data_IF_337421949991
#
_entry.id   IF_337421949991
#
_cell.length_a   1.000
_cell.length_b   1.000
_cell.length_c   1.000
_cell.angle_alpha   90.00
_cell.angle_beta   90.00
_cell.angle_gamma   90.00
#
_symmetry.space_group_name_H-M   'P 1'
#
loop_
_entity.id
_entity.type
_entity.pdbx_description
1 polymer ?
#
# COMPACT_ATOMS: atom_id res chain seq x y z
N UNK A 1 18.08 -5.57 -21.48
CA UNK A 1 16.97 -6.25 -20.63
C UNK A 1 16.87 -5.01 -19.44
N UNK A 2 15.96 -4.01 -19.37
CA UNK A 2 15.84 -2.65 -18.47
C UNK A 2 14.58 -3.15 -17.85
N UNK A 3 15.76 -2.54 -16.15
CA UNK A 3 14.21 -3.51 -15.42
C UNK A 3 13.58 -1.65 -15.31
N UNK A 4 12.11 -1.52 -15.98
CA UNK A 4 11.98 -0.37 -16.34
C UNK A 4 10.62 -0.33 -14.97
N UNK A 5 10.96 0.16 -13.59
CA UNK A 5 10.20 0.32 -12.34
C UNK A 5 9.22 1.52 -12.46
N UNK A 6 7.86 1.27 -11.91
CA UNK A 6 6.31 2.00 -12.38
C UNK A 6 7.14 3.70 -11.92
N UNK A 7 6.87 4.28 -12.74
CA UNK A 7 6.92 6.31 -12.67
C UNK A 7 5.55 6.41 -11.43
N UNK A 8 5.78 7.31 -10.77
CA UNK A 8 4.96 8.03 -10.20
C UNK A 8 4.19 8.83 -11.26
N UNK A 9 3.06 9.09 -10.64
CA UNK A 9 1.96 10.53 -10.99
C UNK A 9 2.98 11.72 -11.23
N UNK A 10 3.75 11.87 -10.49
CA UNK A 10 4.42 13.13 -9.63
C UNK A 10 5.76 12.98 -10.46
N UNK A 11 6.66 12.94 -11.01
CA UNK A 11 7.95 12.56 -11.76
C UNK A 11 9.04 12.90 -10.25
N UNK A 12 8.80 14.16 -9.90
CA UNK A 12 9.34 13.90 -8.23
C UNK A 12 9.33 13.33 -7.80
N UNK A 13 8.64 12.29 -7.40
CA UNK A 13 8.22 11.12 -6.44
C UNK A 13 8.82 10.13 -6.73
N UNK A 14 9.34 10.14 -8.47
CA UNK A 14 9.98 8.38 -8.62
C UNK A 14 10.81 7.82 -8.00
N UNK A 15 11.69 8.37 -7.41
CA UNK A 15 13.05 8.11 -6.79
C UNK A 15 12.75 7.69 -5.19
N UNK A 16 11.47 8.64 -4.46
CA UNK A 16 11.10 7.97 -3.22
C UNK A 16 10.05 6.66 -3.32
N UNK A 17 9.27 6.86 -4.61
CA UNK A 17 8.89 5.75 -4.86
C UNK A 17 9.42 4.35 -5.20
N UNK A 18 10.63 4.54 -6.01
CA UNK A 18 11.71 3.22 -6.03
C UNK A 18 12.21 2.78 -4.77
N UNK A 19 12.55 3.51 -3.32
CA UNK A 19 12.78 3.27 -2.57
C UNK A 19 12.02 2.22 -1.78
N UNK A 20 10.71 3.18 -1.61
CA UNK A 20 9.53 2.10 -1.18
C UNK A 20 9.13 1.28 -1.45
N UNK A 21 9.09 0.78 -2.75
CA UNK A 21 8.23 -0.39 -3.81
C UNK A 21 9.47 -1.68 -3.40
N UNK A 22 11.06 -1.03 -3.62
CA UNK A 22 11.99 -2.13 -3.36
C UNK A 22 12.21 -2.70 -2.09
N UNK A 23 11.85 -1.71 -1.14
CA UNK A 23 12.19 -2.14 0.19
C UNK A 23 10.52 -3.12 0.91
N UNK A 24 9.26 -2.36 0.19
CA UNK A 24 8.58 -3.18 0.48
C UNK A 24 8.60 -4.48 0.02
N UNK A 25 8.77 -5.08 -1.06
CA UNK A 25 8.62 -6.07 -2.34
C UNK A 25 9.17 -7.02 -1.88
N UNK A 26 10.73 -6.72 -1.24
CA UNK A 26 11.48 -7.47 -0.13
C UNK A 26 11.25 -7.97 1.03
N UNK A 27 10.39 -7.33 1.94
CA UNK A 27 9.79 -7.26 3.24
C UNK A 27 8.59 -8.16 2.78
N UNK A 28 7.47 -7.76 1.94
CA UNK A 28 6.05 -8.80 1.39
C UNK A 28 6.82 -9.90 0.93
N UNK A 29 7.98 -10.34 0.30
CA UNK A 29 8.23 -12.03 -0.16
C UNK A 29 8.94 -12.67 0.67
N UNK A 30 9.60 -11.97 1.46
CA UNK A 30 10.71 -12.68 2.54
C UNK A 30 10.10 -12.80 3.70
N UNK A 31 9.09 -12.11 4.27
CA UNK A 31 8.73 -11.80 5.73
C UNK A 31 7.04 -11.80 5.79
N UNK A 32 6.11 -11.17 4.84
CA UNK A 32 4.91 -10.50 5.51
C UNK A 32 4.88 -12.16 4.93
N UNK A 33 4.45 -12.70 3.39
CA UNK A 33 3.90 -13.83 2.82
C UNK A 33 4.24 -15.18 3.60
N UNK A 34 5.42 -14.97 4.34
CA UNK A 34 6.02 -16.56 5.23
C UNK A 34 5.12 -15.88 6.74
N UNK A 35 4.72 -14.87 7.14
CA UNK A 35 3.56 -14.62 8.54
C UNK A 35 4.82 -14.16 9.57
N UNK A 36 6.25 -13.97 9.06
CA UNK A 36 7.00 -13.56 9.84
C UNK A 36 6.67 -11.83 9.69
N UNK A 37 6.09 -11.18 8.97
CA UNK A 37 6.14 -9.35 8.75
C UNK A 37 4.59 -8.93 9.32
N UNK A 38 4.94 -9.04 10.74
CA UNK A 38 4.02 -8.34 11.21
C UNK A 38 4.36 -6.49 11.59
N UNK A 39 5.35 -6.35 11.39
CA UNK A 39 5.73 -4.90 11.27
C UNK A 39 6.14 -4.23 10.21
N UNK A 40 5.90 -2.86 9.90
CA UNK A 40 6.18 -2.31 8.61
C UNK A 40 7.46 -1.89 8.73
N UNK A 41 8.60 -2.44 8.03
CA UNK A 41 10.09 -2.43 8.54
C UNK A 41 10.41 -1.02 7.25
N UNK A 42 9.43 -0.93 6.14
CA UNK A 42 9.72 0.24 5.42
C UNK A 42 9.11 1.93 5.67
N UNK A 43 8.50 1.60 6.79
CA UNK A 43 7.79 3.04 7.40
C UNK A 43 8.61 4.18 6.88
N UNK A 44 9.94 4.73 6.94
CA UNK A 44 10.29 5.64 6.60
C UNK A 44 10.47 6.06 5.01
N UNK A 45 10.61 5.11 4.22
CA UNK A 45 10.22 5.20 2.90
C UNK A 45 9.24 5.69 2.51
N UNK A 46 8.42 4.91 3.20
CA UNK A 46 6.64 5.10 3.12
C UNK A 46 6.62 6.74 3.17
N UNK A 47 6.46 7.06 4.37
CA UNK A 47 6.42 8.79 4.91
C UNK A 47 7.07 9.66 3.91
N UNK A 48 8.17 9.52 3.68
CA UNK A 48 8.86 10.40 2.64
C UNK A 48 7.84 10.29 1.33
N UNK A 49 7.83 8.95 1.01
CA UNK A 49 7.11 9.08 -0.55
C UNK A 49 5.72 9.57 0.20
N UNK A 50 5.10 9.28 0.65
CA UNK A 50 3.65 9.48 0.89
C UNK A 50 3.18 11.17 0.98
N UNK A 51 4.53 11.37 1.56
CA UNK A 51 4.31 13.24 2.03
C UNK A 51 4.46 13.51 0.19
N UNK A 52 5.09 13.11 -0.56
CA UNK A 52 5.21 13.99 -1.50
C UNK A 52 4.11 13.54 -2.72
N UNK A 53 3.58 12.54 -2.53
CA UNK A 53 2.64 11.95 -3.31
C UNK A 53 1.08 13.07 -2.81
N UNK A 54 1.36 13.34 -1.04
CA UNK A 54 -0.23 13.89 -1.25
C UNK A 54 -0.01 15.16 -1.19
N UNK A 55 1.00 16.14 -1.47
CA UNK A 55 1.47 17.83 -1.84
C UNK A 55 1.11 17.55 -3.44
N UNK A 56 1.20 16.76 -4.37
CA UNK A 56 1.04 16.59 -5.52
C UNK A 56 -0.59 15.86 -5.96
N UNK A 57 -1.12 15.18 -5.16
CA UNK A 57 -2.49 15.17 -5.38
C UNK A 57 -3.67 15.83 -4.95
N UNK A 58 -3.25 16.93 -4.27
CA UNK A 58 -4.04 18.12 -4.02
C UNK A 58 -3.93 19.28 -5.31
N UNK A 59 -2.90 19.44 -5.99
CA UNK A 59 -2.64 19.79 -7.13
C UNK A 59 -3.36 19.53 -8.68
N UNK A 60 -3.83 18.14 -8.36
CA UNK A 60 -4.14 17.31 -9.50
C UNK A 60 -5.99 17.63 -9.51
N UNK A 61 -6.74 18.08 -8.32
CA UNK A 61 -8.12 18.39 -8.99
C UNK A 61 -8.89 16.79 -8.28
N UNK A 62 -8.01 15.61 -8.44
CA UNK A 62 -8.62 14.07 -8.38
C UNK A 62 -9.00 13.82 -6.58
N UNK A 63 -8.48 14.62 -6.29
CA UNK A 63 -8.04 14.08 -4.68
C UNK A 63 -9.70 13.69 -3.99
N UNK A 64 -10.60 15.13 -4.26
CA UNK A 64 -12.08 15.02 -3.52
C UNK A 64 -12.51 13.01 -3.99
N UNK A 65 -12.64 12.60 -5.17
CA UNK A 65 -12.78 11.62 -6.12
C UNK A 65 -12.08 10.40 -4.99
N UNK A 66 -11.26 10.80 -4.99
CA UNK A 66 -9.97 9.60 -4.33
C UNK A 66 -10.37 9.44 -2.81
N UNK A 67 -10.37 10.46 -2.40
CA UNK A 67 -11.10 10.59 -0.69
C UNK A 67 -12.27 9.80 -0.39
N UNK A 68 -13.07 10.09 -2.00
CA UNK A 68 -14.60 9.51 -1.41
C UNK A 68 -14.59 7.81 -1.72
N UNK A 69 -13.94 7.12 -2.77
CA UNK A 69 -13.49 5.66 -3.24
C UNK A 69 -12.78 5.01 -1.90
N UNK A 70 -11.82 5.52 -1.22
CA UNK A 70 -11.13 5.54 -0.29
C UNK A 70 -12.03 4.72 0.86
N UNK A 71 -13.56 6.22 1.46
CA UNK A 71 -14.08 5.16 2.37
C UNK A 71 -15.23 3.74 1.49
N UNK A 72 -14.95 4.04 0.42
CA UNK A 72 -16.32 2.72 -0.26
C UNK A 72 -15.47 1.31 0.79
N UNK A 73 -16.28 0.42 0.62
CA UNK A 73 -15.80 -0.72 1.18
C UNK A 73 -16.13 -1.52 0.40
N UNK A 74 -15.16 -1.72 -0.90
CA UNK A 74 -16.12 -2.80 -1.92
C UNK A 74 -16.02 -4.52 -1.76
N UNK A 75 -15.72 -4.90 -0.59
CA UNK A 75 -15.94 -6.41 -0.29
C UNK A 75 -17.11 -6.68 0.44
N UNK A 76 -17.45 -8.19 0.09
CA UNK A 76 -18.16 -7.75 0.79
C UNK A 76 -18.27 -8.37 2.15
N UNK A 77 -19.49 -8.17 3.10
CA UNK A 77 -19.44 -7.85 3.93
C UNK A 77 -18.61 -6.76 4.70
N UNK A 78 -18.23 -5.94 4.46
CA UNK A 78 -16.96 -4.91 4.43
C UNK A 78 -15.42 -5.73 4.32
N UNK A 79 -15.10 -6.44 3.83
CA UNK A 79 -13.92 -7.07 3.98
C UNK A 79 -13.72 -8.56 5.67
N UNK A 80 -14.83 -8.32 6.23
CA UNK A 80 -14.72 -8.72 7.77
C UNK A 80 -14.70 -10.74 6.74
N UNK A 81 -14.18 -11.22 6.96
CA UNK A 81 -13.99 -12.53 7.43
C UNK A 81 -15.35 -13.29 7.73
N UNK A 82 -16.26 -14.39 6.81
CA UNK A 82 -17.58 -14.55 7.30
C UNK A 82 -16.86 -15.73 8.33
N UNK A 83 -17.83 -15.61 9.41
CA UNK A 83 -18.16 -16.18 10.45
C UNK A 83 -17.80 -17.55 10.45
N UNK A 84 -16.36 -18.02 10.41
CA UNK A 84 -16.67 -19.71 10.77
C UNK A 84 -17.59 -20.26 11.48
N UNK A 85 -18.46 -20.97 11.26
CA UNK A 85 -18.43 -21.69 12.90
C UNK A 85 -17.65 -22.91 13.84
N UNK A 86 -17.89 -22.22 15.00
CA UNK A 86 -16.90 -22.52 16.24
C UNK A 86 -17.33 -24.21 16.21
N UNK A 87 -16.77 -24.63 15.08
CA UNK A 87 -16.63 -26.39 15.29
C UNK A 87 -15.68 -26.42 16.69
N UNK A 88 -16.34 -26.94 17.93
CA UNK A 88 -16.10 -27.49 18.97
C UNK A 88 -14.95 -28.28 18.86
N UNK A 89 -13.45 -28.07 19.23
CA UNK A 89 -12.73 -29.42 18.95
C UNK A 89 -12.62 -29.44 20.23
N UNK A 90 -13.53 -30.85 20.16
CA UNK A 90 -13.46 -32.19 21.26
C UNK A 90 -12.21 -32.53 21.58
#
# INVERSE_FOLDING_TARGET
MGNLMSTSFAPECNDLKQKYDSCFNSWYSEKFLKGEGLHNECEDFWVQYKECIDVHLAKQGIKPLLDEARKELPFENDGKPAEEPVQERN
#
